data_IF_338689321851
#
_entry.id   IF_338689321851
#
_cell.length_a   1.000
_cell.length_b   1.000
_cell.length_c   1.000
_cell.angle_alpha   90.00
_cell.angle_beta   90.00
_cell.angle_gamma   90.00
#
_symmetry.space_group_name_H-M   'P 1'
#
loop_
_entity.id
_entity.type
_entity.pdbx_description
1 polymer ?
#
# COMPACT_ATOMS: atom_id res chain seq x y z
N UNK A 1 -28.57 -13.88 32.04
CA UNK A 1 -27.91 -12.75 32.26
C UNK A 1 -26.89 -12.35 32.76
N UNK A 2 -25.71 -12.56 31.59
CA UNK A 2 -24.20 -12.92 31.74
C UNK A 2 -23.67 -11.42 31.69
N UNK A 3 -23.17 -11.14 32.62
CA UNK A 3 -22.70 -9.40 32.79
C UNK A 3 -21.24 -10.16 31.70
N UNK A 4 -21.11 -8.96 30.91
CA UNK A 4 -19.95 -8.74 29.91
C UNK A 4 -18.56 -8.42 30.75
N UNK A 5 -18.02 -9.79 31.31
CA UNK A 5 -16.94 -9.41 32.25
C UNK A 5 -15.72 -8.60 30.62
N UNK A 6 -14.91 -8.43 31.59
CA UNK A 6 -13.66 -8.16 30.97
C UNK A 6 -12.85 -9.52 29.85
N UNK A 7 -13.26 -10.40 30.60
CA UNK A 7 -12.79 -11.82 29.87
C UNK A 7 -13.84 -12.08 28.70
N UNK A 8 -15.30 -12.04 29.09
CA UNK A 8 -15.82 -12.45 27.71
C UNK A 8 -15.55 -10.97 26.63
N UNK A 9 -15.00 -9.70 26.86
CA UNK A 9 -15.09 -9.13 25.93
C UNK A 9 -13.52 -9.37 24.69
N UNK A 10 -12.28 -9.89 26.11
CA UNK A 10 -11.63 -10.27 25.34
C UNK A 10 -11.45 -11.57 24.54
N UNK A 11 -12.18 -12.45 24.70
CA UNK A 11 -12.91 -13.38 23.94
C UNK A 11 -13.15 -13.65 22.92
N UNK A 12 -14.39 -12.46 22.87
CA UNK A 12 -14.78 -11.81 21.45
C UNK A 12 -14.24 -11.35 20.91
N UNK A 13 -12.99 -10.63 21.11
CA UNK A 13 -12.28 -9.54 20.60
C UNK A 13 -11.47 -10.67 19.37
N UNK A 14 -10.68 -11.52 20.38
CA UNK A 14 -10.21 -12.69 19.91
C UNK A 14 -10.51 -13.64 18.64
N UNK A 15 -11.76 -13.83 19.20
CA UNK A 15 -12.87 -14.67 18.03
C UNK A 15 -13.03 -13.93 16.72
N UNK A 16 -13.13 -12.39 17.24
CA UNK A 16 -13.62 -11.79 15.97
C UNK A 16 -12.02 -11.60 14.87
N UNK A 17 -11.10 -10.91 15.56
CA UNK A 17 -9.59 -11.28 15.20
C UNK A 17 -9.24 -12.35 14.06
N UNK A 18 -9.43 -13.52 14.68
CA UNK A 18 -9.28 -15.15 13.69
C UNK A 18 -10.46 -15.15 12.74
N UNK A 19 -11.50 -14.48 12.54
CA UNK A 19 -12.50 -14.63 11.62
C UNK A 19 -11.94 -13.49 10.76
N UNK A 20 -11.79 -12.37 11.07
CA UNK A 20 -10.86 -11.43 10.19
C UNK A 20 -10.06 -11.67 9.19
N UNK A 21 -9.16 -12.65 10.24
CA UNK A 21 -7.39 -12.75 9.47
C UNK A 21 -7.79 -14.02 8.45
N UNK A 22 -8.93 -15.01 9.16
CA UNK A 22 -9.11 -16.22 7.68
C UNK A 22 -10.09 -16.00 6.72
N UNK A 23 -11.50 -15.20 7.30
CA UNK A 23 -12.25 -14.99 6.07
C UNK A 23 -12.63 -13.56 5.80
N UNK A 24 -11.26 -12.82 5.16
CA UNK A 24 -11.40 -11.49 4.89
C UNK A 24 -11.14 -11.49 3.31
N UNK A 25 -11.91 -10.84 2.36
CA UNK A 25 -11.97 -10.95 1.21
C UNK A 25 -10.57 -10.11 1.06
N UNK A 26 -9.45 -10.53 0.21
CA UNK A 26 -8.10 -9.57 0.02
C UNK A 26 -7.76 -8.95 -1.75
N UNK A 27 -9.21 -8.65 -2.20
CA UNK A 27 -9.14 -8.48 -3.56
C UNK A 27 -9.75 -6.44 -3.35
N UNK A 28 -9.45 -6.22 -2.02
CA UNK A 28 -10.27 -4.56 -2.63
C UNK A 28 -9.03 -3.96 -1.46
N UNK A 29 -8.03 -3.21 -2.19
CA UNK A 29 -7.26 -2.18 -1.57
C UNK A 29 -7.85 -1.92 -0.12
N UNK A 30 -9.07 -1.07 -0.28
CA UNK A 30 -9.43 -0.05 1.06
C UNK A 30 -9.77 -1.30 2.25
N UNK A 31 -10.67 -2.17 1.69
CA UNK A 31 -10.65 -3.72 2.89
C UNK A 31 -9.40 -3.81 3.54
N UNK A 32 -8.37 -4.27 2.74
CA UNK A 32 -6.87 -4.47 2.75
C UNK A 32 -6.28 -3.93 4.55
N UNK A 33 -6.19 -2.09 3.58
CA UNK A 33 -5.65 -1.54 4.47
C UNK A 33 -6.87 -1.01 5.66
N UNK A 34 -8.00 -1.20 5.56
CA UNK A 34 -8.70 -0.98 7.12
C UNK A 34 -8.67 -1.91 8.44
N UNK A 35 -8.40 -3.53 7.37
CA UNK A 35 -8.41 -4.46 8.30
C UNK A 35 -6.76 -4.70 8.81
N UNK A 36 -5.84 -4.29 8.01
CA UNK A 36 -4.48 -3.94 8.89
C UNK A 36 -4.17 -2.53 9.75
N UNK A 37 -5.04 -1.76 9.51
CA UNK A 37 -4.91 -0.67 10.57
C UNK A 37 -5.99 -1.25 11.70
N UNK A 38 -7.21 -1.59 11.64
CA UNK A 38 -7.77 -2.26 12.65
C UNK A 38 -7.15 -3.08 13.77
N UNK A 39 -5.70 -3.83 13.04
CA UNK A 39 -5.46 -5.33 13.79
C UNK A 39 -4.23 -4.26 14.41
N UNK A 40 -3.37 -3.34 13.48
CA UNK A 40 -2.07 -2.60 14.29
C UNK A 40 -3.06 -1.77 15.42
N UNK A 41 -3.62 -1.11 15.28
CA UNK A 41 -4.69 -0.24 16.30
C UNK A 41 -4.91 -1.26 17.90
N UNK A 42 -5.39 -2.42 17.39
CA UNK A 42 -5.84 -3.16 18.42
C UNK A 42 -4.52 -3.94 19.45
N UNK A 43 -3.18 -3.80 18.76
CA UNK A 43 -2.10 -4.07 19.32
C UNK A 43 -1.51 -5.68 18.98
N UNK A 44 -2.48 -6.02 18.05
CA UNK A 44 -2.25 -7.80 17.67
C UNK A 44 -1.36 -7.92 16.46
N UNK A 45 0.01 -7.49 16.71
CA UNK A 45 1.00 -7.88 15.80
C UNK A 45 1.33 -9.14 14.90
N UNK A 46 0.30 -10.19 16.08
CA UNK A 46 0.85 -11.43 15.13
C UNK A 46 -0.91 -11.79 14.33
N UNK A 47 -1.77 -10.93 14.53
CA UNK A 47 -2.86 -11.11 13.44
C UNK A 47 -2.24 -10.27 12.56
N UNK A 48 -1.44 -9.07 12.74
CA UNK A 48 -1.38 -8.37 11.25
C UNK A 48 -0.25 -9.47 10.99
N UNK A 49 0.69 -10.32 11.47
CA UNK A 49 1.65 -10.91 10.59
C UNK A 49 0.89 -12.30 9.86
N UNK A 50 -0.02 -12.62 10.48
CA UNK A 50 -0.93 -13.91 9.49
C UNK A 50 -0.98 -13.02 8.53
N UNK A 51 -2.17 -12.00 8.70
CA UNK A 51 -2.56 -11.25 7.35
C UNK A 51 -1.72 -11.10 6.29
N UNK A 52 -0.45 -10.54 6.30
CA UNK A 52 0.49 -10.36 5.81
C UNK A 52 1.01 -11.66 4.88
N UNK A 53 1.40 -13.06 5.93
CA UNK A 53 1.59 -14.20 5.44
C UNK A 53 0.59 -14.85 4.14
N UNK A 54 -0.87 -14.19 4.31
CA UNK A 54 -1.81 -14.41 3.10
C UNK A 54 -1.54 -13.68 1.38
N UNK A 55 -0.24 -12.65 1.71
CA UNK A 55 0.11 -11.86 0.47
C UNK A 55 -1.06 -11.05 0.11
N UNK A 56 -1.60 -10.28 0.93
CA UNK A 56 -2.46 -9.43 0.74
C UNK A 56 -2.47 -8.35 -0.35
N UNK A 57 -1.26 -7.94 -0.48
CA UNK A 57 -0.09 -7.05 -1.50
C UNK A 57 -0.50 -7.56 -2.89
N UNK A 58 -0.05 -8.96 -2.95
CA UNK A 58 -0.62 -9.77 -3.89
C UNK A 58 -2.09 -9.99 -4.84
N UNK A 59 -2.50 -10.11 -3.64
CA UNK A 59 -4.20 -10.24 -4.04
C UNK A 59 -4.82 -9.17 -4.46
N UNK A 60 -4.70 -7.85 -4.02
CA UNK A 60 -5.43 -6.65 -4.27
C UNK A 60 -5.44 -6.65 -6.00
N UNK A 61 -6.56 -5.95 -6.16
CA UNK A 61 -6.99 -5.57 -7.78
C UNK A 61 -6.74 -3.75 -7.66
N UNK A 62 -5.29 -3.40 -7.98
CA UNK A 62 -5.04 -2.53 -8.32
C UNK A 62 -5.86 -1.90 -9.87
N UNK A 63 -6.29 -2.33 -10.33
CA UNK A 63 -6.83 -1.74 -11.80
C UNK A 63 -8.01 -0.85 -11.15
N UNK A 64 -8.96 -1.31 -10.07
CA UNK A 64 -10.28 -0.70 -9.38
C UNK A 64 -9.86 0.16 -8.25
N UNK A 65 -8.81 -0.05 -8.19
CA UNK A 65 -8.22 1.49 -7.18
C UNK A 65 -8.05 2.44 -6.91
N UNK A 66 -8.83 3.46 -6.03
CA UNK A 66 -8.03 4.54 -6.40
C UNK A 66 -6.92 5.12 -5.99
N UNK A 67 -6.39 6.54 -6.06
CA UNK A 67 -5.08 6.66 -5.91
C UNK A 67 -4.91 6.99 -4.20
N UNK A 68 -6.07 7.24 -3.43
CA UNK A 68 -6.32 7.58 -2.10
C UNK A 68 -6.10 6.70 -1.51
N UNK A 69 -6.80 5.32 -1.57
CA UNK A 69 -6.79 3.95 -1.03
C UNK A 69 -5.38 3.28 -1.64
N UNK A 70 -4.87 3.54 -2.59
CA UNK A 70 -3.57 2.76 -2.64
C UNK A 70 -2.56 3.46 -1.78
N UNK A 71 -2.50 4.97 -1.12
CA UNK A 71 -1.69 5.44 -0.85
C UNK A 71 -2.13 5.26 0.91
N UNK A 72 -3.06 5.47 1.05
CA UNK A 72 -3.46 4.64 2.45
C UNK A 72 -2.98 3.58 2.64
N UNK A 73 -3.21 2.39 1.95
CA UNK A 73 -2.90 0.68 2.14
C UNK A 73 -0.78 1.12 2.11
N UNK A 74 -0.53 1.90 1.09
CA UNK A 74 1.08 2.11 1.75
C UNK A 74 1.49 2.33 3.04
N UNK A 75 0.60 3.93 3.66
CA UNK A 75 0.60 4.07 4.60
C UNK A 75 0.67 3.30 5.73
N UNK A 76 -0.41 2.65 5.63
CA UNK A 76 -0.51 1.41 6.68
C UNK A 76 0.74 0.45 6.47
N UNK A 77 0.68 -0.14 5.47
CA UNK A 77 2.08 -1.27 4.98
C UNK A 77 3.28 -0.85 5.68
N UNK A 78 3.86 0.50 5.63
CA UNK A 78 5.22 1.37 6.12
C UNK A 78 4.54 1.51 7.70
N UNK A 79 3.94 1.60 8.13
CA UNK A 79 3.77 1.74 9.81
C UNK A 79 3.78 0.09 10.76
N UNK A 80 3.56 -0.71 9.29
CA UNK A 80 3.33 -2.08 10.44
C UNK A 80 4.85 -2.96 10.10
N UNK A 81 5.33 -1.69 9.41
CA UNK A 81 6.72 -2.34 8.82
C UNK A 81 7.05 -3.55 7.62
N UNK A 82 6.06 -3.98 7.03
CA UNK A 82 5.47 -4.97 5.95
C UNK A 82 6.72 -4.98 4.89
N UNK A 83 7.89 -5.58 4.84
CA UNK A 83 8.46 -5.84 3.84
C UNK A 83 8.33 -5.16 2.64
N UNK A 84 6.78 -6.20 1.99
CA UNK A 84 6.30 -5.92 0.52
C UNK A 84 5.79 -4.09 0.19
N UNK A 85 6.01 -3.48 1.39
CA UNK A 85 5.55 -1.89 1.17
C UNK A 85 6.28 -1.41 -0.06
N UNK A 86 7.47 -1.49 -0.67
CA UNK A 86 7.88 -0.62 -1.69
C UNK A 86 8.00 -1.40 -2.67
N UNK A 87 7.55 -3.00 -2.66
CA UNK A 87 7.33 -3.48 -4.12
C UNK A 87 5.59 -3.33 -4.42
N UNK A 88 4.84 -2.69 -3.53
CA UNK A 88 3.12 -3.09 -3.56
C UNK A 88 3.71 -1.21 -4.14
N UNK A 89 4.38 -0.19 -3.50
CA UNK A 89 4.56 1.17 -4.12
C UNK A 89 5.02 1.11 -5.42
N UNK A 90 5.38 0.50 -6.06
CA UNK A 90 6.49 0.19 -7.36
C UNK A 90 4.99 -0.33 -8.50
N UNK A 91 4.42 -1.28 -8.23
CA UNK A 91 3.41 -1.56 -8.85
C UNK A 91 2.21 -1.12 -8.51
N UNK A 92 1.41 -0.44 -7.57
CA UNK A 92 0.66 0.67 -7.67
C UNK A 92 1.33 2.07 -8.55
N UNK A 93 2.43 2.03 -8.67
CA UNK A 93 2.74 3.44 -9.39
C UNK A 93 2.66 2.80 -11.12
N UNK A 94 3.01 1.94 -11.45
CA UNK A 94 2.95 1.24 -12.45
C UNK A 94 2.08 1.31 -13.26
N UNK A 95 1.35 1.10 -12.89
CA UNK A 95 -0.59 1.10 -12.96
C UNK A 95 -1.23 2.59 -12.81
N UNK A 96 -0.60 3.22 -12.49
CA UNK A 96 -1.11 4.90 -12.32
C UNK A 96 -1.81 4.79 -11.30
N UNK A 97 -1.65 3.79 -10.29
CA UNK A 97 -2.57 4.43 -9.04
C UNK A 97 -1.79 4.42 -7.63
N UNK A 98 -0.77 5.22 -7.90
CA UNK A 98 0.06 6.17 -7.23
C UNK A 98 1.28 7.10 -8.32
N UNK A 99 1.13 8.31 -7.24
CA UNK A 99 2.03 9.42 -7.86
C UNK A 99 3.78 8.55 -8.54
N UNK A 100 4.01 8.57 -9.49
CA UNK A 100 5.22 8.36 -9.94
C UNK A 100 6.40 9.19 -9.05
N UNK A 101 7.44 8.54 -8.78
CA UNK A 101 8.47 9.63 -8.66
C UNK A 101 8.45 10.37 -9.44
N UNK A 102 8.52 11.95 -9.47
CA UNK A 102 8.45 13.41 -9.94
C UNK A 102 9.62 12.51 -11.27
N UNK A 103 8.51 12.54 -12.38
CA UNK A 103 9.71 12.08 -13.63
C UNK A 103 9.82 13.77 -14.05
N UNK A 104 11.15 13.54 -13.82
CA UNK A 104 12.67 14.43 -13.77
C UNK A 104 12.46 13.61 -15.59
N UNK A 105 12.33 14.81 -16.91
CA UNK A 105 12.68 14.06 -18.30
C UNK A 105 13.77 13.46 -18.54
N UNK A 106 13.90 11.90 -17.92
CA UNK A 106 15.42 11.55 -18.87
C UNK A 106 15.07 10.87 -19.88
N UNK A 107 15.62 12.28 -20.62
CA UNK A 107 15.45 11.79 -22.35
C UNK A 107 16.69 10.28 -22.24
N UNK A 108 16.54 10.17 -23.58
CA UNK A 108 17.71 9.07 -23.99
C UNK A 108 18.43 9.89 -24.73
N UNK A 109 19.64 9.79 -25.26
CA UNK A 109 20.75 9.97 -25.74
C UNK A 109 20.62 9.21 -26.84
N UNK A 110 20.73 9.75 -28.51
CA UNK A 110 20.98 8.93 -29.46
C UNK A 110 21.91 7.90 -29.47
N UNK A 111 22.81 7.88 -28.63
CA UNK A 111 23.55 6.55 -28.58
C UNK A 111 22.86 5.50 -27.02
N UNK A 112 21.72 5.79 -26.82
CA UNK A 112 20.72 4.64 -25.70
C UNK A 112 21.37 5.51 -24.12
N UNK A 113 21.63 6.00 -24.41
CA UNK A 113 22.57 6.24 -22.79
C UNK A 113 21.24 7.09 -22.18
N UNK A 114 21.46 7.17 -20.61
CA UNK A 114 20.61 8.18 -19.93
C UNK A 114 20.81 9.56 -20.31
N UNK A 115 20.12 10.91 -20.53
CA UNK A 115 20.09 11.62 -20.35
C UNK A 115 20.16 12.75 -19.12
N UNK A 116 20.92 13.65 -18.92
CA UNK A 116 21.12 14.01 -17.44
C UNK A 116 19.92 14.36 -17.81
N UNK A 117 19.13 14.70 -16.09
CA UNK A 117 17.71 15.14 -15.90
C UNK A 117 17.70 16.75 -16.42
N UNK A 118 16.97 17.53 -17.48
CA UNK A 118 16.69 18.55 -18.00
C UNK A 118 15.08 19.18 -17.74
N UNK A 119 14.90 20.30 -17.56
CA UNK A 119 13.29 20.80 -17.35
C UNK A 119 13.11 21.67 -18.83
N UNK A 120 11.88 21.35 -19.39
CA UNK A 120 11.63 22.30 -20.88
C UNK A 120 12.25 23.52 -20.44
N UNK A 121 11.95 24.68 -19.47
CA UNK A 121 12.53 25.37 -19.52
C UNK A 121 13.83 25.70 -19.62
N UNK A 122 15.03 24.87 -19.96
CA UNK A 122 16.42 24.83 -20.23
C UNK A 122 16.34 24.65 -21.50
N UNK A 123 15.36 23.89 -22.37
CA UNK A 123 15.43 24.15 -24.07
C UNK A 123 14.95 25.12 -24.63
N UNK A 124 13.99 25.68 -23.85
CA UNK A 124 13.36 26.71 -24.53
C UNK A 124 14.38 28.01 -24.50
N UNK A 125 14.81 28.11 -23.50
CA UNK A 125 16.54 29.10 -23.74
C UNK A 125 17.70 28.89 -24.52
N UNK A 126 17.44 27.52 -25.08
CA UNK A 126 18.25 26.94 -26.05
C UNK A 126 18.53 27.18 -27.60
N UNK A 127 16.88 27.86 -27.63
CA UNK A 127 16.17 27.76 -28.66
C UNK A 127 15.98 28.89 -30.18
N UNK A 128 16.74 29.86 -29.08
CA UNK A 128 16.90 31.16 -29.70
C UNK A 128 18.56 31.36 -30.48
N UNK A 129 18.50 30.82 -31.49
CA UNK A 129 19.66 30.48 -32.76
C UNK A 129 19.56 31.02 -34.07
#
# INVERSE_FOLDING_TARGET
MGFLTRQGMTDLRATLIERAVEGADLDHVQSVARLLEALAEAGDGDAVARLLRRDPVGCVDLRRASADHSQQLLDVLRKVGCPQAEEFARRARAVGCLPGEEYLPHGLNPDGTRAAPWTWAELVAQGEC
#
